data_IF_560111705104
#
_entry.id   IF_560111705104
#
_cell.length_a   1.000
_cell.length_b   1.000
_cell.length_c   1.000
_cell.angle_alpha   90.00
_cell.angle_beta   90.00
_cell.angle_gamma   90.00
#
_symmetry.space_group_name_H-M   'P 1'
#
loop_
_entity.id
_entity.type
_entity.pdbx_description
1 polymer ?
#
# COMPACT_ATOMS: atom_id res chain seq x y z
N UNK A 1 -1.35 -9.18 -4.79
CA UNK A 1 -2.92 -9.48 -5.80
C UNK A 1 -2.83 -8.30 -6.72
N UNK A 2 -2.94 -8.61 -8.05
CA UNK A 2 -2.13 -7.56 -9.15
C UNK A 2 -3.43 -7.22 -10.33
N UNK A 3 -4.29 -8.43 -10.67
CA UNK A 3 -4.75 -8.60 -12.36
C UNK A 3 -5.90 -7.58 -12.64
N UNK A 4 -6.72 -6.87 -11.74
CA UNK A 4 -7.31 -5.99 -11.62
C UNK A 4 -7.47 -4.56 -10.80
N UNK A 5 -7.09 -3.43 -11.67
CA UNK A 5 -7.29 -1.97 -11.27
C UNK A 5 -8.72 -2.11 -11.70
N UNK A 6 -9.46 -1.06 -10.73
CA UNK A 6 -10.61 -0.29 -10.84
C UNK A 6 -10.01 0.80 -12.40
N UNK A 7 -11.51 1.28 -13.12
CA UNK A 7 -11.42 2.03 -14.34
C UNK A 7 -10.66 3.57 -13.40
N UNK A 8 -11.38 4.26 -12.24
CA UNK A 8 -10.87 5.31 -11.93
C UNK A 8 -10.34 4.88 -10.07
N UNK A 9 -9.18 3.89 -10.28
CA UNK A 9 -8.51 3.38 -9.12
C UNK A 9 -7.90 4.76 -8.53
N UNK A 10 -7.56 4.19 -6.78
CA UNK A 10 -7.50 5.06 -5.93
C UNK A 10 -5.52 5.66 -6.74
N UNK A 11 -4.87 4.72 -6.80
CA UNK A 11 -3.32 5.55 -7.18
C UNK A 11 -3.79 5.89 -8.79
N UNK A 12 -4.70 6.29 -9.78
CA UNK A 12 -4.93 7.09 -10.68
C UNK A 12 -5.80 8.28 -10.54
N UNK A 13 -6.29 8.85 -9.55
CA UNK A 13 -6.96 9.77 -8.97
C UNK A 13 -6.67 11.17 -9.60
N UNK A 14 -5.01 11.61 -9.33
CA UNK A 14 -4.91 12.37 -9.67
C UNK A 14 -5.17 12.78 -11.37
N UNK A 15 -5.04 11.80 -12.15
CA UNK A 15 -5.10 11.36 -13.97
C UNK A 15 -6.59 11.88 -13.76
N UNK A 16 -7.37 11.04 -13.72
CA UNK A 16 -8.87 11.50 -13.68
C UNK A 16 -9.73 12.12 -13.11
N UNK A 17 -9.30 12.49 -12.24
CA UNK A 17 -9.62 14.18 -11.71
C UNK A 17 -9.19 14.97 -12.19
N UNK A 18 -8.14 15.18 -12.83
CA UNK A 18 -7.22 16.30 -13.81
C UNK A 18 -8.01 16.09 -15.00
N UNK A 19 -8.64 14.83 -15.80
CA UNK A 19 -8.89 14.74 -17.00
C UNK A 19 -9.50 13.08 -17.13
N UNK A 20 -11.13 13.08 -16.56
CA UNK A 20 -11.76 12.05 -16.63
C UNK A 20 -12.05 10.98 -17.70
N UNK A 21 -11.76 11.74 -19.50
CA UNK A 21 -12.11 10.85 -20.46
C UNK A 21 -10.55 10.12 -20.66
N UNK A 22 -9.60 10.73 -20.22
CA UNK A 22 -8.07 9.94 -20.18
C UNK A 22 -8.34 8.59 -19.62
N UNK A 23 -8.98 8.60 -18.20
CA UNK A 23 -9.06 7.18 -17.32
C UNK A 23 -9.71 6.15 -18.86
N UNK A 24 -10.77 6.51 -19.67
CA UNK A 24 -11.51 5.64 -20.20
C UNK A 24 -10.40 5.15 -21.59
N UNK A 25 -9.77 6.02 -22.45
CA UNK A 25 -8.95 5.78 -22.81
C UNK A 25 -7.89 5.06 -22.26
N UNK A 26 -7.01 5.34 -21.54
CA UNK A 26 -6.28 4.51 -20.55
C UNK A 26 -6.19 3.00 -20.78
N UNK A 27 -8.01 2.72 -20.28
CA UNK A 27 -8.17 1.26 -19.97
C UNK A 27 -8.78 0.45 -21.33
N UNK A 28 -8.28 1.15 -22.26
CA UNK A 28 -8.37 0.65 -23.59
C UNK A 28 -7.30 -0.15 -24.20
N UNK A 29 -5.89 0.16 -23.78
CA UNK A 29 -4.51 0.23 -23.86
C UNK A 29 -3.80 -0.99 -22.83
N UNK A 30 -3.29 -1.96 -23.25
CA UNK A 30 -2.70 -2.84 -22.20
C UNK A 30 -2.37 -2.15 -20.89
N UNK A 31 -2.03 -3.16 -19.96
CA UNK A 31 -1.81 -2.92 -18.71
C UNK A 31 0.00 -3.50 -18.69
N UNK A 32 0.95 -2.19 -18.73
CA UNK A 32 2.34 -2.30 -18.91
C UNK A 32 2.94 -1.68 -17.26
N UNK A 33 4.04 -2.60 -17.14
CA UNK A 33 4.64 -2.55 -15.37
C UNK A 33 6.29 -2.11 -16.01
N UNK A 34 6.63 -1.14 -15.63
CA UNK A 34 7.78 -0.93 -15.91
C UNK A 34 8.74 -1.90 -14.31
N UNK A 35 10.07 -1.56 -15.02
CA UNK A 35 10.51 -2.27 -13.54
C UNK A 35 10.59 -1.54 -12.32
N UNK A 36 10.85 -0.55 -11.95
CA UNK A 36 10.18 0.53 -10.81
C UNK A 36 9.28 0.12 -10.18
N UNK A 37 7.87 -0.13 -10.66
CA UNK A 37 6.70 -0.54 -10.59
C UNK A 37 6.62 -1.97 -10.11
N UNK A 38 7.66 -2.75 -10.38
CA UNK A 38 7.96 -4.49 -10.10
C UNK A 38 8.92 -4.19 -8.54
N UNK A 39 9.68 -3.62 -8.79
CA UNK A 39 10.23 -3.12 -7.29
C UNK A 39 10.00 -3.01 -6.47
N UNK A 40 8.22 -2.04 -6.81
CA UNK A 40 7.76 -1.52 -5.55
C UNK A 40 6.97 -2.74 -5.43
N UNK A 41 6.08 -3.81 -6.38
CA UNK A 41 5.83 -5.13 -5.65
C UNK A 41 6.32 -5.76 -4.91
N UNK A 42 7.94 -6.19 -5.19
CA UNK A 42 8.47 -7.01 -4.24
C UNK A 42 8.63 -6.56 -3.26
N UNK A 43 8.94 -5.21 -3.16
CA UNK A 43 9.23 -4.50 -1.80
C UNK A 43 7.84 -4.47 -0.66
N UNK A 44 6.29 -4.21 -1.38
CA UNK A 44 4.95 -4.40 -0.43
C UNK A 44 5.09 -5.32 -0.03
N UNK A 45 5.40 -6.42 -0.92
CA UNK A 45 5.70 -8.22 -0.55
C UNK A 45 6.18 -8.49 0.85
N UNK A 46 7.58 -7.79 0.89
CA UNK A 46 8.56 -7.90 1.80
C UNK A 46 8.12 -7.64 3.19
N UNK A 47 7.77 -5.96 2.93
CA UNK A 47 6.91 -5.14 3.99
C UNK A 47 5.61 -6.14 4.61
N UNK A 48 4.55 -6.71 3.59
CA UNK A 48 3.56 -7.41 4.29
C UNK A 48 4.30 -8.92 5.20
N UNK A 49 5.13 -9.30 4.67
CA UNK A 49 5.74 -10.22 5.48
C UNK A 49 6.41 -9.78 6.83
N UNK A 50 6.93 -8.81 6.96
CA UNK A 50 7.83 -7.98 7.59
C UNK A 50 6.82 -7.55 9.13
N UNK A 51 5.63 -7.17 8.97
CA UNK A 51 4.74 -6.68 9.66
C UNK A 51 4.00 -7.77 10.21
N UNK A 52 3.47 -8.63 9.16
CA UNK A 52 2.89 -9.60 10.01
C UNK A 52 3.68 -10.52 10.65
N UNK A 53 4.60 -11.04 10.17
CA UNK A 53 5.82 -11.75 11.48
C UNK A 53 6.18 -11.00 12.55
N UNK A 54 6.03 -9.37 13.08
CA UNK A 54 6.43 -8.75 13.99
C UNK A 54 4.94 -8.78 14.75
N UNK A 55 3.62 -9.36 14.07
CA UNK A 55 2.26 -9.39 15.03
C UNK A 55 2.63 -10.88 15.10
N UNK A 56 3.37 -11.56 14.90
CA UNK A 56 3.69 -12.89 15.63
C UNK A 56 3.18 -14.22 14.69
N UNK A 57 2.75 -13.43 13.52
CA UNK A 57 2.44 -15.03 12.60
C UNK A 57 3.50 -15.57 12.07
N UNK A 58 3.27 -16.76 11.89
CA UNK A 58 4.46 -17.35 11.08
C UNK A 58 4.03 -17.79 9.67
N UNK A 59 4.86 -17.32 8.74
CA UNK A 59 5.02 -17.13 7.20
C UNK A 59 6.30 -17.47 6.74
N UNK A 60 6.27 -18.22 5.48
CA UNK A 60 6.89 -18.39 4.87
C UNK A 60 7.79 -16.99 4.39
N UNK A 61 9.43 -16.62 4.38
CA UNK A 61 9.99 -15.58 4.10
C UNK A 61 9.78 -15.97 2.28
N UNK A 62 9.43 -14.69 1.54
CA UNK A 62 9.03 -14.16 0.72
C UNK A 62 10.45 -14.02 -0.46
N UNK A 63 11.49 -13.90 -0.11
CA UNK A 63 12.66 -13.51 -0.53
C UNK A 63 12.97 -14.18 -1.25
N UNK A 64 13.29 -15.35 -1.45
CA UNK A 64 13.66 -15.87 -2.66
C UNK A 64 13.07 -16.13 -3.76
N UNK A 65 11.42 -15.62 -3.87
CA UNK A 65 10.67 -15.27 -5.00
C UNK A 65 11.06 -13.85 -5.34
N UNK A 66 11.37 -12.77 -4.69
CA UNK A 66 11.88 -11.38 -4.98
C UNK A 66 12.78 -11.24 -5.96
N UNK A 67 12.31 -10.51 -7.25
CA UNK A 67 12.60 -10.07 -8.32
C UNK A 67 14.24 -9.54 -8.34
N UNK A 68 13.88 -8.25 -7.51
CA UNK A 68 14.40 -6.94 -7.28
C UNK A 68 15.14 -6.81 -5.84
N UNK A 69 15.16 -7.69 -5.06
CA UNK A 69 15.66 -7.74 -3.85
C UNK A 69 16.86 -7.84 -3.46
N UNK A 70 17.56 -6.59 -2.74
CA UNK A 70 18.68 -6.24 -2.74
C UNK A 70 18.93 -5.58 -0.86
N UNK A 71 20.19 -5.43 -0.03
CA UNK A 71 20.17 -5.03 1.57
C UNK A 71 19.23 -3.77 1.38
N UNK A 72 18.82 -2.70 0.60
CA UNK A 72 18.20 -1.78 0.71
C UNK A 72 17.26 -1.83 1.05
N UNK A 73 16.63 -2.80 -0.13
CA UNK A 73 15.05 -3.25 0.21
C UNK A 73 15.04 -3.70 1.57
N UNK A 74 15.72 -4.47 1.99
CA UNK A 74 15.42 -5.15 3.19
C UNK A 74 15.40 -4.23 4.18
N UNK A 75 16.49 -2.99 4.48
CA UNK A 75 16.58 -1.73 5.56
C UNK A 75 15.39 -0.85 5.33
N UNK A 76 14.78 -0.49 4.09
CA UNK A 76 13.54 0.02 4.17
C UNK A 76 12.62 -0.71 4.59
N UNK A 77 12.62 -2.09 4.66
CA UNK A 77 10.91 -2.50 4.71
C UNK A 77 11.16 -3.15 6.27
N UNK A 78 12.28 -3.40 6.87
CA UNK A 78 12.73 -3.37 8.30
C UNK A 78 12.58 -1.96 8.63
N UNK A 79 12.49 -0.66 8.34
CA UNK A 79 12.33 0.52 8.79
C UNK A 79 10.29 0.74 8.17
N UNK A 80 9.97 0.42 7.53
CA UNK A 80 8.88 0.27 7.71
C UNK A 80 7.64 -0.62 8.74
N UNK A 81 7.97 -1.85 9.14
CA UNK A 81 7.80 -2.82 9.60
C UNK A 81 7.80 -1.81 11.37
N UNK A 82 8.84 -1.36 11.43
CA UNK A 82 8.90 -0.92 13.12
C UNK A 82 8.12 0.24 13.23
N UNK A 83 7.60 1.13 12.66
CA UNK A 83 7.09 2.47 11.95
C UNK A 83 5.94 1.74 11.83
N UNK A 84 5.31 1.39 11.67
CA UNK A 84 4.19 0.56 11.78
C UNK A 84 3.97 -0.20 12.70
N UNK A 85 4.57 -0.88 13.71
CA UNK A 85 4.59 -1.42 14.84
C UNK A 85 4.75 -0.40 16.29
N UNK A 86 5.52 0.84 16.08
CA UNK A 86 5.41 2.08 16.35
C UNK A 86 4.05 2.53 16.80
N UNK A 87 3.21 2.96 15.78
CA UNK A 87 2.19 3.77 15.39
C UNK A 87 0.96 2.58 16.07
N UNK A 88 1.21 0.90 15.91
CA UNK A 88 0.60 0.47 16.46
C UNK A 88 0.33 0.60 17.90
N UNK A 89 1.89 0.56 18.45
CA UNK A 89 1.95 0.86 20.23
C UNK A 89 1.65 2.05 20.94
N UNK A 90 1.53 3.09 19.95
CA UNK A 90 1.05 4.35 20.33
C UNK A 90 -0.96 3.94 20.35
N UNK A 91 -1.44 3.60 18.99
CA UNK A 91 -2.94 3.10 18.91
C UNK A 91 -2.91 2.85 20.53
N UNK A 92 -2.19 1.84 20.99
CA UNK A 92 -2.89 0.81 22.29
C UNK A 92 -2.37 1.56 23.17
N UNK A 93 -1.67 2.49 23.44
CA UNK A 93 -1.75 3.19 24.44
C UNK A 93 -3.04 4.08 24.57
N UNK A 94 -3.99 4.76 23.69
CA UNK A 94 -5.25 5.49 23.87
C UNK A 94 -6.47 4.76 23.53
N UNK A 95 -6.16 3.62 22.96
CA UNK A 95 -7.24 2.55 22.71
C UNK A 95 -7.14 0.89 22.89
N UNK A 96 -8.09 0.25 23.82
CA UNK A 96 -7.57 -0.68 24.12
C UNK A 96 -7.53 -2.29 23.03
N UNK A 97 -8.30 -2.02 22.24
CA UNK A 97 -8.32 -2.97 21.32
C UNK A 97 -8.14 -2.49 19.74
N UNK A 98 -7.52 -1.73 19.39
CA UNK A 98 -7.07 -1.46 17.75
C UNK A 98 -6.65 -2.34 16.67
N UNK A 99 -7.61 -2.29 16.07
CA UNK A 99 -7.43 -3.21 14.62
C UNK A 99 -6.03 -2.94 13.82
N UNK A 100 -5.16 -3.99 13.29
CA UNK A 100 -4.11 -3.48 12.28
C UNK A 100 -4.90 -4.34 11.16
N UNK A 101 -5.25 -3.94 9.84
CA UNK A 101 -4.81 -4.14 8.22
C UNK A 101 -3.79 -4.84 7.50
N UNK A 102 -3.28 -4.95 6.95
CA UNK A 102 -2.47 -5.20 6.28
C UNK A 102 -2.66 -5.42 4.58
N UNK A 103 -2.65 -5.40 3.89
CA UNK A 103 -2.61 -5.08 2.37
C UNK A 103 -4.36 -5.28 2.05
N UNK A 104 -5.26 -4.26 2.62
CA UNK A 104 -6.77 -4.48 3.05
C UNK A 104 -7.30 -3.77 1.86
N UNK A 105 -8.28 -4.92 0.89
CA UNK A 105 -8.84 -4.21 0.04
C UNK A 105 -9.82 -2.96 0.78
N UNK A 106 -9.95 -2.31 -0.18
CA UNK A 106 -11.22 -1.18 0.26
C UNK A 106 -11.94 -1.00 -0.70
N UNK A 107 -12.95 -1.25 -0.27
CA UNK A 107 -14.59 -0.50 -1.58
C UNK A 107 -14.64 0.62 -1.29
N UNK A 108 -14.63 1.37 -2.32
CA UNK A 108 -15.00 2.67 -2.34
C UNK A 108 -16.04 2.98 -3.58
N UNK A 109 -17.24 1.87 -3.76
CA UNK A 109 -18.19 1.86 -4.97
C UNK A 109 -19.43 2.78 -4.73
N UNK A 110 -20.06 2.59 -3.35
CA UNK A 110 -20.92 4.03 -2.94
C UNK A 110 -20.58 5.18 -3.93
N UNK A 111 -19.00 6.06 -3.83
CA UNK A 111 -18.63 6.94 -4.33
C UNK A 111 -18.81 7.07 -5.93
N UNK A 112 -17.62 5.78 -6.35
CA UNK A 112 -17.17 6.31 -7.53
C UNK A 112 -17.19 4.64 -7.82
N UNK A 113 -18.42 4.26 -9.00
CA UNK A 113 -18.90 3.07 -9.19
C UNK A 113 -17.92 2.03 -9.75
N UNK A 114 -17.51 1.17 -8.90
CA UNK A 114 -16.89 -0.02 -9.10
C UNK A 114 -15.49 0.12 -9.02
N UNK A 115 -15.13 1.51 -7.75
CA UNK A 115 -14.10 1.70 -7.29
C UNK A 115 -13.59 0.73 -5.82
N UNK A 116 -12.35 0.25 -6.33
CA UNK A 116 -11.63 -0.24 -4.96
C UNK A 116 -9.99 0.46 -5.16
N UNK A 117 -9.34 -0.13 -4.01
CA UNK A 117 -8.37 -0.23 -3.80
C UNK A 117 -7.56 -0.78 -2.99
N UNK A 118 -6.06 -0.94 -2.57
CA UNK A 118 -5.94 -1.57 -1.32
C UNK A 118 -4.83 -0.69 -0.27
N UNK A 119 -5.42 -0.68 0.81
CA UNK A 119 -4.33 -0.08 1.68
C UNK A 119 -3.31 -0.65 2.13
N UNK A 120 -1.85 -0.50 2.31
CA UNK A 120 -0.55 -1.75 2.91
C UNK A 120 -0.77 -1.85 4.39
N UNK A 121 -1.10 -0.64 4.95
CA UNK A 121 -1.24 -0.97 6.30
C UNK A 121 -2.33 -0.12 7.29
N UNK A 122 -3.24 -0.22 7.77
CA UNK A 122 -4.42 0.32 8.48
C UNK A 122 -4.28 0.27 9.97
N UNK A 123 -4.18 1.12 10.91
CA UNK A 123 -4.82 0.97 12.23
C UNK A 123 -5.83 2.08 12.83
N UNK A 124 -7.11 1.01 12.88
CA UNK A 124 -8.34 1.60 13.19
C UNK A 124 -8.38 1.73 14.65
N UNK A 125 -8.02 2.68 15.30
CA UNK A 125 -8.28 2.77 16.65
C UNK A 125 -9.94 3.52 17.05
N UNK A 126 -10.37 4.13 18.41
CA UNK A 126 -11.52 4.78 18.43
C UNK A 126 -11.74 5.97 17.73
N UNK A 127 -11.20 6.92 18.12
CA UNK A 127 -11.51 8.31 17.14
C UNK A 127 -10.52 8.63 16.07
N UNK A 128 -9.10 7.37 15.48
CA UNK A 128 -8.41 7.80 14.68
C UNK A 128 -8.00 6.69 14.08
N UNK A 129 -8.02 6.61 12.89
CA UNK A 129 -7.98 6.10 11.50
C UNK A 129 -6.58 6.40 10.95
N UNK A 130 -5.43 5.60 11.13
CA UNK A 130 -4.20 5.84 10.50
C UNK A 130 -3.79 5.19 9.27
N UNK A 131 -3.46 5.62 8.06
CA UNK A 131 -3.28 5.17 7.42
C UNK A 131 -1.96 5.32 6.82
N UNK A 132 -1.12 3.94 6.38
CA UNK A 132 0.41 4.00 6.62
C UNK A 132 0.31 3.91 4.79
N UNK A 133 1.18 3.67 4.18
CA UNK A 133 1.41 4.01 2.89
C UNK A 133 2.85 4.03 2.10
N UNK A 134 3.30 2.63 2.05
CA UNK A 134 5.23 2.61 2.08
C UNK A 134 5.25 3.11 0.34
N UNK A 135 6.32 3.63 0.16
CA UNK A 135 6.75 4.21 -1.03
C UNK A 135 8.16 3.78 -1.66
N UNK A 136 8.55 3.41 -2.51
CA UNK A 136 9.60 2.44 -2.77
C UNK A 136 10.15 3.14 -4.10
N UNK A 137 11.49 3.25 -3.76
CA UNK A 137 12.50 3.66 -5.04
C UNK A 137 13.05 5.19 -4.24
N UNK A 138 14.60 5.46 -5.51
CA UNK A 138 15.02 6.72 -5.19
C UNK A 138 14.81 7.80 -5.80
N UNK A 139 13.83 8.43 -5.76
CA UNK A 139 12.98 9.07 -6.43
C UNK A 139 12.28 10.81 -6.20
N UNK A 140 11.66 11.65 -6.22
CA UNK A 140 10.86 12.62 -6.04
C UNK A 140 10.32 12.15 -5.17
N UNK A 141 10.33 12.66 -3.36
CA UNK A 141 9.44 12.64 -2.63
C UNK A 141 8.43 13.02 -2.52
N UNK A 142 7.04 12.08 -2.83
CA UNK A 142 5.91 12.10 -2.99
C UNK A 142 5.03 12.87 -1.30
N UNK A 143 4.81 14.04 -0.80
CA UNK A 143 4.08 14.44 -0.35
C UNK A 143 2.50 13.92 -0.26
N UNK A 144 1.89 13.79 1.36
CA UNK A 144 0.73 13.02 1.51
C UNK A 144 0.16 14.46 1.60
N UNK A 145 0.42 15.49 1.43
CA UNK A 145 -0.48 16.85 1.68
C UNK A 145 -0.84 16.83 0.11
N UNK A 146 -2.72 16.93 0.34
CA UNK A 146 -2.94 16.78 -0.61
C UNK A 146 -2.85 15.98 -2.22
N UNK A 147 -2.79 15.22 -1.68
CA UNK A 147 -2.56 13.49 -2.29
C UNK A 147 -3.82 13.60 -2.21
N UNK A 148 -4.45 13.42 -3.28
CA UNK A 148 -5.96 13.16 -3.58
C UNK A 148 -6.19 11.40 -3.80
#
# INVERSE_FOLDING_TARGET
MPDKHAVLSASSCYRWLACPPSAKECAKLPDTSSEFARQGTDAHTLCEFKVETALGQKLEDPTKGLTFFDEEMAECTDEYAQFVMECLATAKASCKDPMIMIEQRLDFSQWVPGGFGTGDCLIVADDTLTVIDYKHGLGVLVDSEKNP
#
